data_IF_190423143625
#
_entry.id   IF_190423143625
#
_cell.length_a   1.000
_cell.length_b   1.000
_cell.length_c   1.000
_cell.angle_alpha   90.00
_cell.angle_beta   90.00
_cell.angle_gamma   90.00
#
_symmetry.space_group_name_H-M   'P 1'
#
loop_
_entity.id
_entity.type
_entity.pdbx_description
1 polymer ?
#
# COMPACT_ATOMS: atom_id res chain seq x y z
N UNK A 1 5.89 4.84 -5.28
CA UNK A 1 5.81 5.78 -6.55
C UNK A 1 5.30 7.36 -5.83
N UNK A 2 5.59 8.30 -6.48
CA UNK A 2 4.72 9.12 -6.19
C UNK A 2 3.28 9.20 -7.12
N UNK A 3 2.37 9.76 -6.59
CA UNK A 3 0.60 9.57 -7.15
C UNK A 3 0.04 10.41 -6.21
N UNK A 4 -0.99 10.49 -7.30
CA UNK A 4 -2.24 11.28 -6.63
C UNK A 4 -2.92 10.70 -6.23
N UNK A 5 -2.52 10.42 -4.62
CA UNK A 5 -3.14 9.87 -3.53
C UNK A 5 -3.43 10.29 -2.53
N UNK A 6 -4.16 10.96 -1.52
CA UNK A 6 -4.28 11.51 -0.35
C UNK A 6 -3.69 10.84 0.89
N UNK A 7 -3.07 11.60 1.24
CA UNK A 7 -2.41 11.23 2.83
C UNK A 7 -2.99 10.61 4.09
N UNK A 8 -4.26 10.86 3.92
CA UNK A 8 -5.26 11.31 4.88
C UNK A 8 -6.27 9.54 4.80
N UNK A 9 -5.95 9.04 3.81
CA UNK A 9 -6.62 7.66 3.54
C UNK A 9 -5.58 6.27 3.70
N UNK A 10 -5.77 4.96 2.96
CA UNK A 10 -4.90 3.81 3.33
C UNK A 10 -4.26 4.60 1.63
N UNK A 11 -2.70 4.02 1.65
CA UNK A 11 -2.17 4.19 0.58
C UNK A 11 -1.98 2.53 -0.20
N UNK A 12 -2.69 2.88 -1.67
CA UNK A 12 -2.28 1.70 -2.19
C UNK A 12 -0.94 1.12 -2.22
N UNK A 13 -1.53 -0.33 -2.32
CA UNK A 13 -0.06 -1.26 -2.62
C UNK A 13 -0.59 -1.72 -3.73
N UNK A 14 0.23 -1.75 -4.91
CA UNK A 14 -0.25 -2.60 -6.19
C UNK A 14 1.14 -3.88 -5.88
N UNK A 15 0.77 -5.14 -6.38
CA UNK A 15 1.43 -6.14 -6.19
C UNK A 15 1.82 -6.35 -7.69
N UNK A 16 2.70 -6.41 -8.24
CA UNK A 16 3.20 -7.22 -9.83
C UNK A 16 3.90 -8.60 -9.34
N UNK A 17 3.65 -8.97 -10.24
CA UNK A 17 4.50 -10.04 -11.21
C UNK A 17 4.63 -10.57 -12.59
N UNK A 18 5.92 -10.73 -13.35
CA UNK A 18 5.73 -11.25 -14.27
C UNK A 18 5.59 -12.76 -14.77
N UNK A 19 5.89 -13.59 -13.24
CA UNK A 19 5.15 -15.22 -13.04
C UNK A 19 3.64 -15.47 -13.38
N UNK A 20 3.33 -16.28 -14.18
CA UNK A 20 1.62 -16.27 -14.75
C UNK A 20 1.07 -17.37 -13.43
N UNK A 21 2.44 -18.51 -12.92
CA UNK A 21 2.06 -18.91 -11.30
C UNK A 21 2.16 -18.51 -10.11
N UNK A 22 2.85 -17.48 -9.80
CA UNK A 22 2.26 -16.79 -8.97
C UNK A 22 1.18 -15.93 -9.18
N UNK A 23 1.12 -14.99 -10.35
CA UNK A 23 -0.38 -14.41 -10.42
C UNK A 23 -1.21 -14.80 -10.56
N UNK A 24 -1.53 -16.47 -10.80
CA UNK A 24 -2.85 -17.00 -10.38
C UNK A 24 -3.10 -17.44 -8.89
N UNK A 25 -1.74 -17.75 -8.24
CA UNK A 25 -1.55 -18.56 -6.82
C UNK A 25 -2.37 -17.11 -6.03
N UNK A 26 -1.99 -15.87 -6.42
CA UNK A 26 -2.11 -15.01 -5.86
C UNK A 26 -3.24 -13.89 -6.05
N UNK A 27 -4.25 -14.16 -7.03
CA UNK A 27 -5.11 -13.52 -7.75
C UNK A 27 -4.84 -12.15 -8.34
N UNK A 28 -3.69 -11.94 -8.54
CA UNK A 28 -3.10 -10.63 -9.26
C UNK A 28 -3.51 -10.45 -10.79
N UNK A 29 -3.98 -9.51 -10.66
CA UNK A 29 -4.33 -8.89 -12.53
C UNK A 29 -3.14 -9.05 -13.20
N UNK A 30 -2.90 -9.31 -14.50
CA UNK A 30 -1.87 -9.07 -15.42
C UNK A 30 -1.26 -7.39 -15.30
N UNK A 31 -0.17 -7.21 -15.51
CA UNK A 31 0.70 -6.18 -15.44
C UNK A 31 0.81 -5.70 -16.99
N UNK A 32 -0.12 -5.41 -17.48
CA UNK A 32 0.45 -4.77 -19.53
C UNK A 32 1.09 -3.75 -19.20
N UNK A 33 1.65 -2.89 -18.33
CA UNK A 33 2.35 -2.18 -18.45
C UNK A 33 3.75 -2.16 -19.72
N UNK A 34 4.15 -0.81 -20.36
CA UNK A 34 5.24 -0.83 -21.74
C UNK A 34 5.69 0.13 -21.45
N UNK A 35 6.94 0.11 -20.81
CA UNK A 35 7.53 1.75 -20.62
C UNK A 35 9.38 0.96 -19.87
N UNK A 36 9.97 2.13 -19.43
CA UNK A 36 11.28 2.08 -19.04
C UNK A 36 11.23 1.29 -17.98
N UNK A 37 11.81 0.08 -17.34
CA UNK A 37 12.03 -0.30 -15.96
C UNK A 37 13.34 0.04 -15.52
N UNK A 38 13.29 -0.11 -13.89
CA UNK A 38 14.90 -0.20 -12.99
C UNK A 38 14.76 -1.25 -12.74
N UNK A 39 16.26 -1.58 -12.22
CA UNK A 39 16.91 -2.03 -11.65
C UNK A 39 16.05 -3.75 -11.21
N UNK A 40 14.94 -2.95 -10.14
CA UNK A 40 13.52 -4.28 -10.02
C UNK A 40 13.12 -4.74 -10.74
N UNK A 41 12.91 -4.62 -12.12
CA UNK A 41 11.97 -5.11 -13.05
C UNK A 41 13.24 -6.33 -13.53
N UNK A 42 14.61 -5.47 -13.93
CA UNK A 42 15.67 -6.20 -14.48
C UNK A 42 16.04 -7.35 -13.74
N UNK A 43 15.91 -7.41 -12.37
CA UNK A 43 16.02 -8.41 -11.05
C UNK A 43 14.37 -9.37 -11.82
N UNK A 44 13.47 -9.08 -11.52
CA UNK A 44 12.06 -9.97 -11.86
C UNK A 44 12.39 -11.02 -13.24
N UNK A 45 12.88 -10.06 -13.93
CA UNK A 45 13.19 -10.91 -15.25
C UNK A 45 14.01 -11.82 -15.28
N UNK A 46 15.14 -11.70 -14.73
CA UNK A 46 16.19 -12.38 -14.36
C UNK A 46 15.92 -13.74 -13.41
N UNK A 47 14.72 -13.28 -12.34
CA UNK A 47 14.53 -14.33 -11.39
C UNK A 47 13.47 -15.17 -12.62
N UNK A 48 12.82 -14.99 -13.72
CA UNK A 48 11.51 -15.61 -14.19
C UNK A 48 12.48 -16.50 -15.29
N UNK A 49 13.69 -16.11 -15.74
CA UNK A 49 14.85 -16.88 -16.30
C UNK A 49 15.30 -17.93 -15.50
N UNK A 50 15.25 -17.64 -14.28
CA UNK A 50 16.43 -18.72 -13.67
C UNK A 50 14.89 -19.92 -12.83
N UNK A 51 13.36 -19.58 -13.46
CA UNK A 51 12.54 -19.94 -12.63
C UNK A 51 11.97 -19.92 -11.31
N UNK A 52 12.36 -18.66 -10.84
CA UNK A 52 12.86 -18.41 -9.43
C UNK A 52 11.17 -17.58 -9.19
N UNK A 53 10.51 -18.39 -8.87
CA UNK A 53 9.20 -16.94 -8.23
C UNK A 53 9.63 -15.68 -7.58
N UNK A 54 8.76 -15.03 -7.96
CA UNK A 54 9.21 -13.56 -7.69
C UNK A 54 7.87 -12.55 -8.26
N UNK A 55 7.85 -11.60 -7.04
CA UNK A 55 7.01 -10.86 -7.04
C UNK A 55 7.37 -9.51 -6.48
N UNK A 56 6.52 -8.37 -6.83
CA UNK A 56 7.09 -7.03 -6.76
C UNK A 56 6.03 -5.87 -6.29
N UNK A 57 6.14 -5.51 -4.81
CA UNK A 57 4.96 -4.43 -4.14
C UNK A 57 5.59 -3.17 -4.53
N UNK A 58 4.59 -2.27 -4.54
CA UNK A 58 5.05 -0.72 -4.88
C UNK A 58 3.80 -0.37 -4.43
N UNK A 59 4.09 1.00 -3.16
CA UNK A 59 2.85 1.70 -2.46
C UNK A 59 3.48 2.98 -3.17
N UNK A 60 2.02 3.77 -3.30
CA UNK A 60 1.17 4.83 -3.75
C UNK A 60 1.91 5.94 -2.75
N UNK A 61 2.54 6.92 -2.53
CA UNK A 61 3.15 8.06 -1.82
C UNK A 61 2.40 9.28 -1.91
N UNK A 62 1.99 9.95 -1.25
CA UNK A 62 1.63 11.58 -1.95
C UNK A 62 2.90 12.25 -2.53
N UNK A 63 2.54 12.78 -3.86
CA UNK A 63 3.52 13.96 -4.38
C UNK A 63 3.94 14.54 -3.26
N UNK A 64 3.23 15.25 -2.56
CA UNK A 64 3.30 16.44 -1.53
C UNK A 64 4.19 16.53 -0.28
N UNK A 65 3.73 15.02 0.08
CA UNK A 65 4.96 14.87 0.80
C UNK A 65 5.86 13.38 0.76
N UNK A 66 6.45 13.78 -0.15
CA UNK A 66 7.46 12.57 -0.60
C UNK A 66 8.68 12.46 0.41
N UNK A 67 9.17 13.61 1.09
CA UNK A 67 10.38 13.19 1.85
C UNK A 67 10.81 12.16 2.72
N UNK A 68 11.56 11.48 2.72
CA UNK A 68 12.03 10.57 3.44
C UNK A 68 12.39 10.89 5.06
N UNK A 69 12.23 9.96 5.90
CA UNK A 69 11.60 8.87 5.97
C UNK A 69 9.87 9.05 6.01
N UNK A 70 9.09 7.69 5.44
CA UNK A 70 7.58 7.90 5.42
C UNK A 70 7.23 6.01 5.76
N UNK A 71 7.01 6.76 7.37
CA UNK A 71 6.93 4.98 8.34
C UNK A 71 5.07 4.38 7.75
N UNK A 72 4.26 5.99 7.33
CA UNK A 72 2.87 5.41 6.71
C UNK A 72 2.90 4.56 5.64
N UNK A 73 4.11 4.45 4.91
CA UNK A 73 4.22 3.47 3.19
C UNK A 73 4.98 2.66 3.81
N UNK A 74 6.04 2.45 5.23
CA UNK A 74 6.37 1.32 5.37
C UNK A 74 5.50 0.33 6.01
N UNK A 75 4.25 1.02 6.87
CA UNK A 75 3.25 0.27 7.32
C UNK A 75 2.62 -0.34 6.22
N UNK A 76 1.98 0.30 5.36
CA UNK A 76 1.56 -0.58 4.15
C UNK A 76 2.20 -1.24 3.27
N UNK A 77 3.45 -1.32 3.22
CA UNK A 77 4.23 -2.21 2.59
C UNK A 77 4.15 -4.14 3.56
N UNK A 78 4.32 -3.60 4.85
CA UNK A 78 4.88 -4.45 5.67
C UNK A 78 3.72 -5.22 5.95
N UNK A 79 2.08 -4.90 6.03
CA UNK A 79 0.72 -4.93 6.52
C UNK A 79 0.40 -6.00 4.74
N UNK A 80 0.82 -5.56 4.07
CA UNK A 80 0.59 -6.29 2.37
C UNK A 80 1.78 -7.47 2.24
N UNK A 81 2.53 -7.20 2.96
CA UNK A 81 3.66 -8.50 2.31
C UNK A 81 3.17 -9.52 3.72
N UNK A 82 2.61 -9.58 5.06
CA UNK A 82 1.98 -10.09 5.43
C UNK A 82 0.47 -11.35 4.84
N UNK A 83 -0.01 -9.94 4.46
CA UNK A 83 -1.35 -10.10 3.88
C UNK A 83 -0.71 -11.56 2.77
N UNK A 84 -0.02 -11.34 1.89
CA UNK A 84 0.10 -11.95 0.63
C UNK A 84 0.99 -13.70 1.46
N UNK A 85 2.31 -13.15 2.52
CA UNK A 85 2.81 -14.67 2.70
C UNK A 85 1.79 -15.50 3.67
N UNK A 86 0.84 -14.84 4.57
CA UNK A 86 -0.04 -15.10 5.49
C UNK A 86 0.58 -15.21 6.90
N UNK A 87 1.82 -14.42 7.19
CA UNK A 87 2.84 -14.67 8.48
C UNK A 87 2.82 -13.14 9.05
N UNK A 88 2.96 -13.36 10.58
CA UNK A 88 2.78 -12.04 11.28
C UNK A 88 4.60 -11.79 11.18
N UNK A 89 4.75 -10.43 11.14
CA UNK A 89 5.72 -9.86 10.87
C UNK A 89 5.75 -8.94 12.47
N UNK A 90 7.23 -8.43 12.92
CA UNK A 90 7.04 -7.03 14.31
C UNK A 90 7.28 -6.24 13.65
N UNK A 91 6.19 -5.39 13.88
CA UNK A 91 6.34 -3.71 13.31
C UNK A 91 7.28 -3.25 13.97
N UNK A 92 7.34 -3.43 15.17
CA UNK A 92 8.22 -2.44 16.22
C UNK A 92 7.07 -0.88 16.32
N UNK A 93 8.11 -0.26 16.34
CA UNK A 93 7.17 1.41 16.51
C UNK A 93 6.59 1.94 14.85
N UNK A 94 6.79 1.45 13.95
CA UNK A 94 6.14 2.02 12.60
C UNK A 94 4.82 2.19 12.80
N UNK A 95 3.95 1.63 13.49
CA UNK A 95 2.87 1.92 13.48
C UNK A 95 1.98 3.20 13.78
N UNK A 96 3.30 3.65 15.27
CA UNK A 96 2.44 4.65 15.95
C UNK A 96 3.17 5.78 14.89
N UNK A 97 5.04 5.70 14.62
CA UNK A 97 5.41 6.10 13.87
C UNK A 97 4.15 6.97 12.44
N UNK A 98 3.74 5.60 11.84
CA UNK A 98 2.61 6.40 11.06
C UNK A 98 1.65 6.86 11.11
N UNK A 99 1.19 6.89 12.36
CA UNK A 99 -0.14 7.77 12.79
C UNK A 99 0.63 9.54 12.94
N UNK A 100 1.50 8.97 13.65
CA UNK A 100 2.15 10.48 14.27
C UNK A 100 2.33 11.15 12.73
N UNK A 101 3.20 10.70 11.80
CA UNK A 101 3.53 11.20 10.76
C UNK A 101 1.87 11.47 9.83
N UNK A 102 1.08 11.05 9.73
CA UNK A 102 -0.11 11.43 9.28
C UNK A 102 -0.55 13.17 9.79
N UNK A 103 -0.71 12.67 11.36
CA UNK A 103 -1.07 13.95 11.89
C UNK A 103 -0.23 15.22 11.91
N UNK A 104 0.89 14.91 11.47
CA UNK A 104 1.76 15.60 11.35
C UNK A 104 1.93 16.46 9.71
N UNK A 105 1.74 15.78 8.95
CA UNK A 105 1.26 16.42 7.57
C UNK A 105 -0.30 16.77 6.95
N UNK A 106 -1.54 16.24 7.85
CA UNK A 106 -2.51 17.21 8.28
C UNK A 106 -2.22 18.36 8.93
N UNK A 107 -1.69 18.13 9.91
CA UNK A 107 -0.95 19.83 10.54
C UNK A 107 -0.29 21.03 9.65
N UNK A 108 0.45 20.11 8.92
CA UNK A 108 1.16 21.03 7.46
C UNK A 108 0.11 21.51 6.57
N UNK A 109 -0.25 20.47 6.01
CA UNK A 109 -1.27 20.90 4.77
C UNK A 109 -2.59 22.00 4.94
N UNK A 110 -2.98 21.95 6.76
CA UNK A 110 -4.01 23.20 6.93
C UNK A 110 -3.69 24.93 6.94
N UNK A 111 -2.32 24.62 6.82
CA UNK A 111 -1.30 25.90 6.60
C UNK A 111 -2.09 26.68 5.28
N UNK A 112 -2.22 25.78 4.40
CA UNK A 112 -2.34 26.11 3.05
C UNK A 112 -3.35 25.62 2.49
N UNK A 113 -4.32 26.73 1.96
CA UNK A 113 -5.87 26.69 1.24
C UNK A 113 -5.85 25.63 0.43
N UNK A 114 -4.87 26.17 -0.15
CA UNK A 114 -5.09 25.23 -1.96
C UNK A 114 -4.68 24.01 -1.85
N UNK A 115 -3.64 23.67 -0.84
CA UNK A 115 -3.52 22.40 -0.87
C UNK A 115 -4.45 21.80 -0.04
N UNK A 116 -5.00 21.93 0.80
CA UNK A 116 -6.15 21.43 1.90
C UNK A 116 -7.58 21.31 1.09
N UNK A 117 -7.32 22.11 -0.46
CA UNK A 117 -8.80 21.98 -0.95
C UNK A 117 -8.42 20.71 -1.96
N UNK A 118 -6.99 20.96 -2.77
CA UNK A 118 -6.76 19.66 -3.29
C UNK A 118 -6.54 18.51 -2.51
N UNK A 119 -6.03 18.08 -1.55
CA UNK A 119 -6.17 17.37 -0.74
C UNK A 119 -7.70 16.49 -0.68
N UNK A 120 -8.67 17.46 -0.26
CA UNK A 120 -9.96 17.12 -0.21
C UNK A 120 -10.34 16.25 -1.69
N UNK A 121 -10.42 16.69 -2.75
CA UNK A 121 -10.25 16.44 -3.80
C UNK A 121 -9.87 14.71 -4.34
N UNK A 122 -8.65 14.61 -3.99
CA UNK A 122 -8.29 13.59 -3.68
C UNK A 122 -8.89 12.39 -2.58
N UNK A 123 -9.54 12.49 -1.62
CA UNK A 123 -10.27 11.97 -0.67
C UNK A 123 -11.46 11.54 -1.61
N UNK A 124 -12.19 12.57 -2.09
CA UNK A 124 -13.52 12.53 -2.80
C UNK A 124 -13.39 11.30 -4.17
N UNK A 125 -12.33 11.27 -4.82
CA UNK A 125 -12.26 10.77 -5.77
C UNK A 125 -11.60 9.51 -5.32
N UNK A 126 -11.28 9.24 -3.99
CA UNK A 126 -10.49 8.02 -3.68
C UNK A 126 -11.73 7.15 -2.65
N UNK A 127 -12.58 7.65 -2.11
CA UNK A 127 -13.36 7.46 -1.31
C UNK A 127 -14.45 6.92 -2.77
N UNK A 128 -14.70 7.43 -3.65
CA UNK A 128 -15.74 6.95 -4.68
C UNK A 128 -15.32 5.85 -5.16
N UNK A 129 -13.93 5.36 -5.73
CA UNK A 129 -13.33 4.13 -6.26
C UNK A 129 -12.99 3.32 -5.48
N UNK A 130 -13.47 3.45 -4.18
CA UNK A 130 -13.69 2.47 -2.98
C UNK A 130 -15.18 2.16 -2.50
N UNK A 131 -15.80 3.20 -2.48
CA UNK A 131 -17.55 2.13 -3.09
C UNK A 131 -17.95 1.20 -4.09
N UNK A 132 -17.61 2.03 -5.47
CA UNK A 132 -17.54 1.12 -6.30
C UNK A 132 -16.76 -0.29 -6.46
N UNK A 133 -15.73 -0.65 -5.86
CA UNK A 133 -15.01 -1.74 -5.42
C UNK A 133 -15.44 -2.40 -4.41
N UNK A 134 -16.12 -1.84 -3.17
CA UNK A 134 -16.80 -2.81 -2.43
C UNK A 134 -18.00 -3.83 -1.81
N UNK A 135 -17.50 -4.95 -2.30
CA UNK A 135 -18.57 -5.92 -2.34
C UNK A 135 -18.43 -6.42 -0.79
N UNK A 136 -19.63 -7.24 -0.56
CA UNK A 136 -19.88 -7.64 0.73
C UNK A 136 -18.67 -8.59 1.45
N UNK A 137 -17.90 -9.58 0.11
CA UNK A 137 -17.23 -10.22 0.84
C UNK A 137 -14.99 -9.14 0.68
N UNK A 138 -15.28 -8.25 -0.04
CA UNK A 138 -13.72 -7.24 0.60
C UNK A 138 -13.95 -6.64 1.91
N UNK A 139 -15.15 -6.38 2.42
CA UNK A 139 -15.51 -5.63 3.43
C UNK A 139 -15.31 -6.46 4.90
N UNK A 140 -15.24 -8.00 4.52
CA UNK A 140 -15.39 -8.91 5.57
C UNK A 140 -13.80 -9.79 6.11
N UNK A 141 -13.12 -9.23 4.45
CA UNK A 141 -11.54 -9.70 4.83
C UNK A 141 -10.53 -8.38 5.33
N UNK A 142 -11.59 -7.43 5.07
CA UNK A 142 -11.27 -5.94 6.05
C UNK A 142 -10.94 -6.52 7.83
N UNK A 143 -12.43 -6.43 7.89
CA UNK A 143 -12.93 -6.63 9.13
C UNK A 143 -11.92 -7.83 9.77
N UNK A 144 -11.57 -9.07 9.32
CA UNK A 144 -11.19 -10.34 9.40
C UNK A 144 -9.23 -9.57 9.97
N UNK A 145 -9.15 -8.79 8.81
CA UNK A 145 -7.73 -8.39 9.32
C UNK A 145 -7.50 -7.11 10.25
N UNK A 146 -8.45 -6.29 10.40
CA UNK A 146 -8.47 -5.48 11.63
C UNK A 146 -8.96 -6.36 12.93
N UNK A 147 -9.68 -7.43 13.21
CA UNK A 147 -9.60 -7.87 14.11
C UNK A 147 -8.11 -8.89 14.59
N UNK A 148 -7.85 -9.25 13.66
CA UNK A 148 -6.53 -10.33 13.83
C UNK A 148 -5.48 -9.23 14.38
N UNK A 149 -5.42 -7.47 14.31
CA UNK A 149 -4.41 -7.22 14.87
C UNK A 149 -4.88 -6.55 16.65
N UNK A 150 -6.29 -6.42 16.65
CA UNK A 150 -6.72 -6.47 18.05
C UNK A 150 -6.51 -7.26 18.91
N UNK A 151 -6.54 -8.61 18.36
CA UNK A 151 -6.08 -10.12 19.35
C UNK A 151 -4.98 -10.34 19.66
N UNK A 152 -4.40 -10.31 18.58
CA UNK A 152 -2.69 -10.19 18.94
C UNK A 152 -2.13 -9.14 19.87
N UNK A 153 -2.81 -8.18 20.73
CA UNK A 153 -2.09 -7.18 21.77
C UNK A 153 -2.64 -7.97 23.15
N UNK A 154 -3.44 -8.70 23.27
CA UNK A 154 -4.18 -9.55 24.36
C UNK A 154 -3.09 -11.02 24.95
N UNK A 155 -2.40 -11.21 23.92
CA UNK A 155 -1.33 -12.51 24.47
C UNK A 155 -0.09 -11.85 25.32
N UNK A 156 0.27 -11.08 26.13
CA UNK A 156 1.59 -11.07 26.85
C UNK A 156 1.25 -11.27 28.22
#
# INVERSE_FOLDING_TARGET
MLSDTPHSRPLPVGVYTTDPTVGARYAMEPNDYTGPTGMIGVASQQMMDERIPAASLWVSVPHYVSSPPNPKAQDALLTELETLLRVQLDHAEIPEEAVKWSSAVDQLSRQDPDIAEYIGQLEEARDAEQVEGATGDTIAAELEKFLRRQTGDDSR
#
